data_IF_122936269235
#
_entry.id   IF_122936269235
#
_cell.length_a   1.000
_cell.length_b   1.000
_cell.length_c   1.000
_cell.angle_alpha   90.00
_cell.angle_beta   90.00
_cell.angle_gamma   90.00
#
_symmetry.space_group_name_H-M   'P 1'
#
loop_
_entity.id
_entity.type
_entity.pdbx_description
1 polymer ?
#
# COMPACT_ATOMS: atom_id res chain seq x y z
N UNK A 1 -16.90 -24.23 28.05
CA UNK A 1 -18.11 -24.43 29.08
C UNK A 1 -18.07 -23.57 30.21
N UNK A 2 -18.94 -22.35 30.13
CA UNK A 2 -19.47 -21.39 30.89
C UNK A 2 -20.66 -20.34 30.59
N UNK A 3 -22.00 -21.05 31.11
CA UNK A 3 -22.83 -20.25 31.12
C UNK A 3 -23.09 -19.53 32.01
N UNK A 4 -23.34 -18.10 31.98
CA UNK A 4 -23.64 -17.45 33.06
C UNK A 4 -25.02 -16.94 32.63
N UNK A 5 -25.99 -17.15 34.17
CA UNK A 5 -27.29 -17.42 34.10
C UNK A 5 -27.19 -15.75 35.15
N UNK A 6 -28.67 -15.06 33.99
CA UNK A 6 -28.75 -13.78 34.76
C UNK A 6 -30.29 -14.48 35.82
N UNK A 7 -30.03 -14.50 36.97
CA UNK A 7 -31.04 -14.43 37.73
C UNK A 7 -31.71 -13.00 38.00
N UNK A 8 -33.50 -13.34 37.63
CA UNK A 8 -34.24 -12.12 38.20
C UNK A 8 -34.24 -11.89 39.90
N UNK A 9 -34.41 -10.79 40.27
CA UNK A 9 -35.11 -10.46 41.26
C UNK A 9 -35.38 -9.16 41.69
N UNK A 10 -36.34 -8.27 41.69
CA UNK A 10 -36.86 -7.03 42.50
C UNK A 10 -37.04 -5.71 41.68
N UNK A 11 -38.79 -6.07 42.12
CA UNK A 11 -39.28 -5.02 41.54
C UNK A 11 -38.50 -3.43 42.59
N UNK A 12 -38.39 -2.34 41.97
CA UNK A 12 -37.95 -1.43 42.24
C UNK A 12 -38.52 -0.24 41.01
N UNK A 13 -39.36 0.55 41.43
CA UNK A 13 -39.52 1.76 40.61
C UNK A 13 -38.15 2.68 40.49
N UNK A 14 -37.33 2.86 39.93
CA UNK A 14 -36.33 3.78 39.78
C UNK A 14 -36.16 4.27 38.34
N UNK A 15 -35.97 5.61 37.93
CA UNK A 15 -35.52 6.43 37.08
C UNK A 15 -34.07 5.50 36.41
N UNK A 16 -34.20 4.23 35.33
CA UNK A 16 -33.08 3.83 34.59
C UNK A 16 -32.91 4.20 33.64
N UNK A 17 -31.31 5.48 33.90
CA UNK A 17 -30.52 5.76 32.90
C UNK A 17 -30.32 4.59 31.90
N UNK A 18 -30.58 3.86 30.81
CA UNK A 18 -30.58 3.54 29.94
C UNK A 18 -28.94 3.41 29.35
N UNK A 19 -28.18 3.07 29.79
CA UNK A 19 -26.64 3.00 29.22
C UNK A 19 -26.64 2.50 28.04
N UNK A 20 -26.87 3.49 26.84
CA UNK A 20 -26.13 2.02 25.69
C UNK A 20 -24.81 1.87 25.71
N UNK A 21 -24.65 0.83 25.91
CA UNK A 21 -23.42 0.03 25.43
C UNK A 21 -23.05 0.24 23.78
N UNK A 22 -22.52 1.34 23.46
CA UNK A 22 -21.85 1.82 21.89
C UNK A 22 -20.62 0.50 21.84
N UNK A 23 -21.16 -1.10 20.90
CA UNK A 23 -20.43 -1.54 21.28
C UNK A 23 -19.58 -0.68 19.86
N UNK A 24 -18.43 -0.30 19.81
CA UNK A 24 -17.97 -0.06 18.82
C UNK A 24 -17.38 -1.38 17.58
N UNK A 25 -18.08 -0.98 16.58
CA UNK A 25 -17.66 -2.27 15.43
C UNK A 25 -16.22 -2.07 15.02
N UNK A 26 -14.98 -2.46 15.77
CA UNK A 26 -13.82 -1.97 15.14
C UNK A 26 -13.81 -2.73 13.55
N UNK A 27 -13.58 -2.09 12.54
CA UNK A 27 -13.34 -2.82 11.49
C UNK A 27 -12.23 -3.10 11.50
N UNK A 28 -11.86 -4.26 11.27
CA UNK A 28 -10.12 -4.93 11.03
C UNK A 28 -9.42 -4.00 10.00
N UNK A 29 -8.39 -3.26 10.49
CA UNK A 29 -7.36 -2.32 9.62
C UNK A 29 -7.30 -3.70 8.12
N UNK A 30 -7.55 -3.36 7.31
CA UNK A 30 -7.13 -3.52 5.99
C UNK A 30 -5.53 -3.67 5.91
N UNK A 31 -5.10 -5.11 5.83
CA UNK A 31 -3.73 -5.11 5.33
C UNK A 31 -3.57 -4.43 4.15
N UNK A 32 -2.21 -3.51 3.65
CA UNK A 32 -2.49 -2.94 2.11
C UNK A 32 -1.42 -2.12 1.91
N UNK A 33 -0.29 -1.98 0.95
CA UNK A 33 0.66 -0.86 0.84
C UNK A 33 -0.32 0.26 0.27
N UNK A 34 0.57 1.14 0.95
CA UNK A 34 -0.03 2.61 0.72
C UNK A 34 0.68 3.50 0.21
N UNK A 35 0.53 4.36 -1.01
CA UNK A 35 1.71 5.76 -1.13
C UNK A 35 0.48 6.60 -0.67
N UNK A 36 0.64 7.92 -0.17
CA UNK A 36 0.32 8.96 0.01
C UNK A 36 0.82 10.07 -0.06
N UNK A 37 0.34 10.99 -0.90
CA UNK A 37 0.59 12.28 -1.59
C UNK A 37 0.58 13.72 -0.15
N UNK A 38 1.10 13.86 0.21
CA UNK A 38 1.15 15.12 1.09
C UNK A 38 2.08 16.69 0.43
N UNK A 39 1.88 16.44 -0.68
CA UNK A 39 2.72 18.02 -1.53
C UNK A 39 0.76 18.09 -2.14
N UNK A 40 0.49 19.50 -2.73
CA UNK A 40 -0.39 20.12 -4.08
C UNK A 40 -0.03 19.11 -5.05
N UNK A 41 1.04 18.87 -5.44
CA UNK A 41 1.10 18.09 -6.64
C UNK A 41 0.30 17.34 -6.97
N UNK A 42 0.41 16.65 -8.56
CA UNK A 42 -0.39 15.59 -8.87
C UNK A 42 1.03 14.40 -9.50
N UNK A 43 1.07 13.23 -8.93
CA UNK A 43 1.83 12.11 -9.18
C UNK A 43 1.10 11.05 -9.76
N UNK A 44 2.10 9.89 -10.50
CA UNK A 44 1.91 8.67 -11.53
C UNK A 44 2.70 8.05 -9.93
N UNK A 45 2.39 6.55 -9.17
CA UNK A 45 2.86 5.85 -9.02
C UNK A 45 3.10 4.22 -9.95
N UNK A 46 4.29 3.95 -9.58
CA UNK A 46 4.37 2.20 -10.03
C UNK A 46 5.14 1.69 -8.97
N UNK A 47 5.06 0.43 -8.64
CA UNK A 47 5.39 -0.29 -7.91
C UNK A 47 5.77 -1.68 -8.58
N UNK A 48 6.87 -2.01 -7.61
CA UNK A 48 7.62 -3.69 -8.53
C UNK A 48 7.47 -4.32 -6.57
N UNK A 49 7.47 -5.72 -7.11
CA UNK A 49 7.45 -6.85 -5.89
C UNK A 49 7.94 -8.03 -6.46
N UNK A 50 8.39 -8.94 -5.75
CA UNK A 50 8.64 -10.34 -5.98
C UNK A 50 7.70 -11.26 -5.71
N UNK A 51 7.35 -11.92 -6.59
CA UNK A 51 5.52 -12.63 -6.32
C UNK A 51 6.29 -13.82 -6.60
N UNK A 52 5.99 -15.17 -6.13
CA UNK A 52 5.91 -16.68 -6.65
C UNK A 52 7.06 -16.63 -7.45
N UNK A 53 8.48 -15.39 -7.21
CA UNK A 53 9.56 -16.02 -7.88
C UNK A 53 9.69 -15.24 -8.96
N UNK A 54 8.59 -14.66 -9.45
CA UNK A 54 8.79 -13.37 -10.20
C UNK A 54 8.68 -11.94 -10.04
N UNK A 55 9.38 -11.16 -10.42
CA UNK A 55 9.34 -9.75 -10.24
C UNK A 55 8.14 -9.39 -11.03
N UNK A 56 7.39 -8.53 -10.43
CA UNK A 56 6.21 -7.61 -11.11
C UNK A 56 6.64 -6.11 -10.90
N UNK A 57 6.32 -5.34 -12.07
CA UNK A 57 6.24 -3.63 -11.88
C UNK A 57 4.89 -4.01 -12.70
N UNK A 58 4.37 -2.82 -12.26
CA UNK A 58 2.73 -2.15 -12.31
C UNK A 58 2.63 -0.60 -11.93
N UNK A 59 1.87 -0.48 -12.85
CA UNK A 59 1.44 1.25 -12.88
C UNK A 59 0.53 1.77 -14.35
N UNK A 60 0.25 2.54 -14.18
CA UNK A 60 0.09 3.84 -13.18
C UNK A 60 -1.13 4.57 -12.25
N UNK A 61 -0.87 4.40 -10.96
CA UNK A 61 -1.77 4.88 -10.41
C UNK A 61 -1.97 6.42 -10.00
N UNK A 62 -3.00 7.12 -10.54
CA UNK A 62 -2.76 8.44 -10.35
C UNK A 62 -3.05 9.24 -8.81
N UNK A 63 -1.84 9.94 -8.72
CA UNK A 63 -1.98 10.13 -6.85
C UNK A 63 -2.19 11.71 -6.65
N UNK A 64 -3.41 12.27 -6.66
CA UNK A 64 -3.52 13.56 -6.57
C UNK A 64 -3.51 14.35 -5.30
N UNK A 65 -3.16 15.52 -4.82
CA UNK A 65 -2.44 16.11 -3.86
C UNK A 65 -3.46 15.69 -2.80
N UNK A 66 -2.98 15.71 -1.22
CA UNK A 66 -3.34 15.03 -0.30
C UNK A 66 -4.51 14.00 -0.07
N UNK A 67 -4.13 12.88 -1.21
CA UNK A 67 -4.53 11.61 -1.09
C UNK A 67 -3.84 10.46 -1.08
N UNK A 68 -4.11 9.30 -1.17
CA UNK A 68 -3.46 7.81 -1.16
C UNK A 68 -4.07 6.84 -2.15
N UNK A 69 -2.95 6.46 -2.95
CA UNK A 69 -3.35 4.99 -3.14
C UNK A 69 -2.85 3.89 -2.77
N UNK A 70 -4.12 2.95 -2.99
CA UNK A 70 -3.16 1.47 -2.43
C UNK A 70 -2.88 0.51 -3.90
N UNK A 71 -1.99 0.30 -3.81
CA UNK A 71 -1.28 -0.31 -5.06
C UNK A 71 -1.27 -1.86 -4.81
N UNK A 72 -0.97 -2.27 -3.47
CA UNK A 72 -1.32 -3.61 -3.12
C UNK A 72 -2.51 -3.77 -1.89
N UNK A 73 -3.43 -4.54 -2.10
CA UNK A 73 -4.50 -4.39 -0.97
C UNK A 73 -4.49 -5.87 -0.61
N UNK A 74 -3.62 -6.95 -1.16
CA UNK A 74 -3.25 -7.86 0.15
C UNK A 74 -2.38 -7.58 1.40
N UNK A 75 -2.77 -8.83 2.12
CA UNK A 75 -1.45 -8.48 3.22
C UNK A 75 -0.06 -8.78 2.71
N UNK A 76 0.49 -8.06 2.84
CA UNK A 76 2.06 -8.35 2.56
C UNK A 76 2.90 -9.85 3.60
N UNK A 77 2.33 -10.19 4.58
CA UNK A 77 2.94 -11.32 5.07
C UNK A 77 2.28 -12.90 4.07
N UNK A 78 1.41 -12.33 4.21
CA UNK A 78 0.54 -13.58 3.34
C UNK A 78 1.31 -13.43 1.95
N UNK A 79 2.22 -12.32 1.18
CA UNK A 79 2.53 -12.18 -0.05
C UNK A 79 3.86 -12.65 0.29
N UNK A 80 4.34 -12.54 1.72
CA UNK A 80 5.92 -13.07 1.66
C UNK A 80 6.76 -11.39 1.26
N UNK A 81 5.84 -10.67 0.91
CA UNK A 81 6.63 -9.18 0.47
C UNK A 81 7.12 -8.70 1.77
N UNK A 82 8.58 -8.83 1.84
CA UNK A 82 10.07 -7.87 2.47
C UNK A 82 10.22 -6.96 1.89
N UNK A 83 10.39 -6.71 0.67
CA UNK A 83 10.57 -5.66 -0.14
C UNK A 83 9.44 -4.81 -1.26
N UNK A 84 9.27 -3.93 -0.83
CA UNK A 84 8.44 -2.91 -2.27
C UNK A 84 9.12 -1.91 -2.49
N UNK A 85 8.98 -2.00 -4.15
CA UNK A 85 9.59 -1.05 -4.96
C UNK A 85 8.95 -0.15 -5.00
N UNK A 86 9.29 1.45 -4.79
CA UNK A 86 8.65 2.18 -5.38
C UNK A 86 8.86 3.25 -6.30
N UNK A 87 8.08 3.73 -7.29
CA UNK A 87 8.35 4.83 -8.32
C UNK A 87 8.08 5.99 -8.53
N UNK A 88 7.48 6.95 -8.24
CA UNK A 88 6.68 8.08 -8.17
C UNK A 88 7.35 9.55 -8.75
N UNK A 89 6.51 9.55 -10.07
CA UNK A 89 6.69 10.94 -10.58
C UNK A 89 6.04 11.61 -11.03
N UNK A 90 6.09 13.18 -11.16
CA UNK A 90 5.26 13.84 -11.38
C UNK A 90 4.75 14.05 -12.62
N UNK A 91 3.82 14.08 -13.08
CA UNK A 91 3.17 14.81 -14.43
C UNK A 91 3.66 14.60 -15.78
N UNK A 92 5.18 16.23 -15.43
CA UNK A 92 6.23 16.12 -15.62
C UNK A 92 7.72 15.06 -15.96
N UNK A 93 7.25 14.34 -15.45
CA UNK A 93 8.17 13.12 -15.06
C UNK A 93 9.50 12.83 -14.36
N UNK A 94 9.62 13.85 -13.53
CA UNK A 94 10.66 14.13 -12.23
C UNK A 94 10.24 13.59 -11.45
N UNK A 95 11.29 12.59 -10.98
CA UNK A 95 11.37 11.36 -9.95
C UNK A 95 10.82 12.51 -8.06
N UNK A 96 9.60 11.88 -7.54
CA UNK A 96 9.56 12.64 -6.29
C UNK A 96 9.92 11.48 -5.48
N UNK A 97 11.14 10.84 -5.47
CA UNK A 97 11.39 9.58 -4.67
C UNK A 97 13.13 9.33 -5.57
N UNK A 98 13.95 9.56 -4.59
CA UNK A 98 15.32 8.76 -4.99
C UNK A 98 15.46 6.99 -5.04
N UNK A 99 15.52 6.61 -5.60
CA UNK A 99 15.72 5.16 -5.98
C UNK A 99 17.13 5.11 -6.75
N UNK A 100 17.01 3.73 -6.41
CA UNK A 100 18.83 2.60 -6.95
C UNK A 100 18.44 1.71 -7.61
N UNK A 101 17.30 1.13 -8.02
CA UNK A 101 16.58 0.19 -8.22
C UNK A 101 16.68 -0.12 -10.03
N UNK A 102 16.92 0.18 -10.15
CA UNK A 102 16.46 -0.03 -12.20
C UNK A 102 15.38 -1.29 -12.28
N UNK A 103 14.02 -0.92 -12.64
CA UNK A 103 13.05 -1.64 -13.52
C UNK A 103 12.29 -1.21 -14.69
N UNK A 104 11.84 -1.84 -15.42
CA UNK A 104 11.14 -1.36 -15.87
C UNK A 104 9.72 -0.48 -16.25
N UNK A 105 9.09 0.25 -16.72
CA UNK A 105 8.11 0.83 -16.87
C UNK A 105 7.93 0.98 -18.14
N UNK A 106 6.00 1.37 -18.67
CA UNK A 106 5.87 1.49 -19.39
C UNK A 106 5.22 2.59 -19.72
N UNK A 107 5.09 3.81 -20.97
CA UNK A 107 4.21 5.10 -20.90
C UNK A 107 3.01 5.24 -20.70
N UNK A 108 2.26 4.10 -20.46
CA UNK A 108 0.82 3.51 -20.35
C UNK A 108 0.83 3.06 -19.40
N UNK A 109 -0.52 2.65 -18.72
CA UNK A 109 -1.12 1.66 -17.99
C UNK A 109 -0.47 0.43 -17.85
N UNK A 110 0.37 -0.33 -17.11
CA UNK A 110 1.18 -1.76 -17.53
C UNK A 110 1.53 -2.80 -16.24
N UNK A 111 1.59 -3.74 -16.48
CA UNK A 111 1.66 -5.06 -15.91
C UNK A 111 2.85 -5.89 -16.57
N UNK A 112 4.15 -5.61 -15.88
CA UNK A 112 5.32 -5.96 -16.37
C UNK A 112 6.10 -7.05 -15.80
N UNK A 113 6.22 -8.43 -16.28
CA UNK A 113 7.03 -9.44 -15.55
C UNK A 113 8.52 -10.10 -15.67
N UNK A 114 9.32 -10.22 -14.85
CA UNK A 114 10.24 -11.35 -15.31
C UNK A 114 10.58 -11.76 -14.34
N UNK A 115 11.33 -13.14 -14.98
CA UNK A 115 11.68 -14.03 -14.00
C UNK A 115 13.13 -13.63 -12.91
N UNK A 116 12.74 -13.91 -11.68
CA UNK A 116 13.75 -13.21 -10.59
C UNK A 116 15.21 -13.70 -10.72
N UNK A 117 16.35 -13.06 -10.66
CA UNK A 117 17.75 -13.08 -11.12
C UNK A 117 17.82 -13.07 -12.62
N UNK A 118 16.79 -12.92 -13.52
CA UNK A 118 17.38 -12.55 -14.85
C UNK A 118 17.35 -10.92 -15.41
N UNK A 119 18.02 -10.30 -15.81
CA UNK A 119 18.18 -8.81 -15.95
C UNK A 119 16.96 -8.26 -16.92
N UNK A 120 16.12 -7.01 -16.39
CA UNK A 120 15.10 -6.58 -17.01
C UNK A 120 15.41 -5.81 -18.35
N UNK A 121 16.41 -5.67 -18.96
CA UNK A 121 16.42 -5.60 -20.66
C UNK A 121 15.12 -4.66 -20.94
N UNK A 122 14.85 -3.75 -20.47
CA UNK A 122 14.05 -3.12 -20.39
C UNK A 122 13.39 -2.76 -21.86
N UNK A 123 15.08 -2.06 -22.55
CA UNK A 123 14.62 -1.08 -23.77
C UNK A 123 14.64 -2.30 -24.68
N UNK A 124 14.99 -3.46 -24.65
CA UNK A 124 15.25 -4.76 -25.85
C UNK A 124 13.85 -4.92 -26.13
N UNK A 125 13.21 -4.69 -24.41
CA UNK A 125 11.49 -5.39 -24.83
C UNK A 125 10.40 -4.32 -24.82
N UNK A 126 11.21 -3.06 -25.42
CA UNK A 126 10.49 -2.18 -25.65
C UNK A 126 9.66 -1.32 -24.40
N UNK A 127 10.51 -1.12 -22.97
CA UNK A 127 9.82 -0.60 -22.30
C UNK A 127 10.77 0.61 -21.92
N UNK A 128 10.45 1.46 -21.10
CA UNK A 128 11.65 2.29 -20.32
C UNK A 128 12.00 1.89 -19.07
N UNK A 129 13.33 2.47 -18.64
CA UNK A 129 13.95 2.47 -17.56
C UNK A 129 13.56 3.32 -16.50
N UNK A 130 13.18 2.66 -15.19
CA UNK A 130 12.68 3.46 -13.98
C UNK A 130 13.73 3.41 -13.09
N UNK A 131 14.02 4.55 -12.15
CA UNK A 131 14.71 4.32 -10.94
C UNK A 131 13.79 3.96 -9.63
N UNK A 132 13.56 3.00 -8.86
CA UNK A 132 12.84 2.84 -7.90
C UNK A 132 13.46 2.86 -6.40
N UNK A 133 12.89 3.47 -5.47
CA UNK A 133 13.03 3.07 -4.14
C UNK A 133 12.81 1.69 -3.24
N UNK A 134 13.46 1.08 -2.91
CA UNK A 134 13.39 -0.31 -2.02
C UNK A 134 12.72 0.45 -0.29
N UNK A 135 11.69 -0.11 -0.70
CA UNK A 135 11.00 -0.22 1.00
C UNK A 135 11.18 -1.47 1.69
N UNK A 136 11.74 -1.59 2.80
CA UNK A 136 11.98 -2.94 3.59
C UNK A 136 10.84 -2.70 4.83
N UNK A 137 9.96 -3.23 4.35
CA UNK A 137 8.24 -3.75 4.82
C UNK A 137 8.50 -4.39 6.48
N UNK A 138 9.42 -5.00 5.95
CA UNK A 138 10.03 -6.18 7.66
C UNK A 138 8.83 -7.33 7.05
N UNK A 139 8.06 -7.36 8.52
CA UNK A 139 6.74 -8.58 8.11
C UNK A 139 6.01 -7.70 8.64
N UNK A 140 5.87 -6.61 8.42
CA UNK A 140 4.79 -5.68 8.64
C UNK A 140 3.62 -6.41 7.50
N UNK A 141 2.08 -6.19 7.87
CA UNK A 141 0.92 -6.51 6.99
C UNK A 141 0.82 -5.83 6.13
N UNK A 142 0.93 -4.74 6.31
CA UNK A 142 0.33 -3.09 5.63
C UNK A 142 1.28 -1.99 6.21
N UNK A 143 1.89 -1.21 5.08
CA UNK A 143 3.01 -0.24 5.38
C UNK A 143 2.26 0.98 4.61
N UNK A 144 2.43 1.96 4.78
CA UNK A 144 2.40 3.48 4.25
C UNK A 144 3.94 3.94 3.96
N UNK A 145 3.73 4.89 2.64
CA UNK A 145 4.92 5.54 2.42
C UNK A 145 4.41 7.01 1.74
N UNK A 146 5.19 7.93 2.22
CA UNK A 146 4.89 9.37 2.10
C UNK A 146 5.66 10.34 1.10
N UNK A 147 4.84 10.61 0.03
CA UNK A 147 5.60 11.91 -0.71
C UNK A 147 5.29 13.19 -0.20
N UNK A 148 6.69 13.67 0.17
CA UNK A 148 6.20 15.03 0.80
C UNK A 148 7.31 16.08 0.44
N UNK A 149 6.72 17.50 0.27
CA UNK A 149 7.55 18.46 -0.25
C UNK A 149 8.83 18.80 0.02
N UNK A 150 9.45 18.30 -0.81
CA UNK A 150 11.29 18.96 -0.66
C UNK A 150 12.34 17.36 -0.19
N UNK A 151 11.75 16.52 -0.45
CA UNK A 151 11.84 15.09 -0.34
C UNK A 151 12.94 15.10 -2.28
N UNK A 152 13.93 15.81 -1.98
CA UNK A 152 15.01 16.07 -3.27
C UNK A 152 16.14 15.05 -2.78
#
# INVERSE_FOLDING_TARGET
>A
MGKGRCDRLGVGMGLGLALACLIGVSRPARAEFKVCNQTIGLYNVAIGAEIDQRFHTEGWWALPANSCVIPLKEDLDQLKLRYVYVHVESVTGESAVEGNWDMCVDTKRFKIERIAGEPWNCWVRGFVQAKFLEVDTGEAKSWTIFVQPGAQ
#
